data_IF_563288392075
#
_entry.id   IF_563288392075
#
_cell.length_a   1.000
_cell.length_b   1.000
_cell.length_c   1.000
_cell.angle_alpha   90.00
_cell.angle_beta   90.00
_cell.angle_gamma   90.00
#
_symmetry.space_group_name_H-M   'P 1'
#
loop_
_entity.id
_entity.type
_entity.pdbx_description
1 polymer ?
#
# COMPACT_ATOMS: atom_id res chain seq x y z
N UNK A 1 -20.09 -7.03 -7.18
CA UNK A 1 -19.12 -8.11 -7.64
C UNK A 1 -17.44 -7.60 -7.77
N UNK A 2 -17.39 -6.79 -8.17
CA UNK A 2 -16.16 -6.18 -8.72
C UNK A 2 -15.35 -5.09 -7.30
N UNK A 3 -16.25 -4.70 -6.19
CA UNK A 3 -15.37 -4.59 -5.02
C UNK A 3 -14.90 -5.69 -4.15
N UNK A 4 -15.51 -6.65 -4.10
CA UNK A 4 -15.58 -7.93 -3.66
C UNK A 4 -14.42 -8.42 -4.22
N UNK A 5 -14.16 -9.02 -4.92
CA UNK A 5 -12.74 -8.93 -5.83
C UNK A 5 -12.18 -8.22 -5.50
N UNK A 6 -11.66 -6.94 -5.50
CA UNK A 6 -11.06 -5.82 -4.84
C UNK A 6 -10.70 -6.44 -3.18
N UNK A 7 -11.40 -6.49 -2.58
CA UNK A 7 -11.08 -6.49 -1.47
C UNK A 7 -10.63 -8.19 -1.03
N UNK A 8 -10.88 -9.02 -1.66
CA UNK A 8 -10.19 -10.52 -1.70
C UNK A 8 -8.75 -9.90 -2.11
N UNK A 9 -8.45 -9.32 -2.69
CA UNK A 9 -6.93 -8.86 -3.58
C UNK A 9 -5.96 -8.08 -2.86
N UNK A 10 -7.01 -7.54 -1.85
CA UNK A 10 -6.28 -6.35 -0.95
C UNK A 10 -6.07 -7.48 0.16
N UNK A 11 -7.11 -8.46 0.74
CA UNK A 11 -6.61 -9.45 2.25
C UNK A 11 -5.23 -10.09 1.21
N UNK A 12 -5.01 -10.55 0.08
CA UNK A 12 -3.99 -10.93 -0.40
C UNK A 12 -2.46 -10.22 -0.72
N UNK A 13 -2.61 -9.14 -0.55
CA UNK A 13 -1.63 -7.85 -0.76
C UNK A 13 -1.13 -7.85 0.52
N UNK A 14 -2.12 -7.71 2.25
CA UNK A 14 -1.49 -7.55 3.00
C UNK A 14 -1.07 -8.84 3.59
N UNK A 15 -1.56 -10.43 3.01
CA UNK A 15 -1.06 -11.18 3.48
C UNK A 15 0.46 -10.94 3.02
N UNK A 16 0.89 -10.27 1.92
CA UNK A 16 2.41 -10.64 1.14
C UNK A 16 2.71 -9.92 1.91
N UNK A 17 2.80 -8.73 2.20
CA UNK A 17 3.33 -7.42 2.71
C UNK A 17 3.32 -7.67 4.57
N UNK A 18 3.01 -8.18 5.08
CA UNK A 18 2.93 -8.78 6.90
C UNK A 18 4.11 -9.63 6.32
N UNK A 19 3.90 -10.70 5.35
CA UNK A 19 5.15 -11.83 5.39
C UNK A 19 6.36 -10.95 4.51
N UNK A 20 6.66 -9.95 4.36
CA UNK A 20 7.97 -9.34 3.33
C UNK A 20 9.05 -10.15 3.30
N UNK A 21 9.54 -10.83 4.26
CA UNK A 21 10.62 -11.02 5.12
C UNK A 21 10.76 -12.66 3.99
N UNK A 22 9.75 -13.04 4.03
CA UNK A 22 9.77 -14.56 3.00
C UNK A 22 10.39 -14.33 1.90
N UNK A 23 11.13 -15.00 1.42
CA UNK A 23 12.27 -15.25 0.48
C UNK A 23 12.04 -16.30 -0.65
N UNK A 24 11.26 -17.42 -0.53
CA UNK A 24 10.29 -17.98 -1.89
C UNK A 24 9.26 -18.09 -1.87
N UNK A 25 8.24 -19.02 -3.01
CA UNK A 25 6.86 -19.21 -2.72
C UNK A 25 6.40 -20.18 -1.69
N UNK A 26 7.15 -21.36 -1.85
CA UNK A 26 6.50 -22.32 -1.07
C UNK A 26 6.32 -21.77 0.25
N UNK A 27 7.12 -21.03 1.07
CA UNK A 27 7.45 -20.34 2.46
C UNK A 27 6.09 -19.49 2.22
N UNK A 28 5.76 -19.09 1.57
CA UNK A 28 4.89 -18.05 1.43
C UNK A 28 3.46 -17.97 1.23
N UNK A 29 3.61 -19.13 0.51
CA UNK A 29 1.96 -20.26 -0.04
C UNK A 29 1.65 -20.88 1.81
N UNK A 30 2.48 -21.45 2.41
CA UNK A 30 2.53 -21.69 3.83
C UNK A 30 1.67 -20.76 5.10
N UNK A 31 1.50 -19.41 4.74
CA UNK A 31 0.88 -18.32 5.11
C UNK A 31 0.02 -17.80 4.95
N UNK A 32 -0.35 -18.19 3.64
CA UNK A 32 -1.19 -18.06 2.49
C UNK A 32 -2.51 -18.99 3.14
N UNK A 33 -3.69 -18.22 3.07
CA UNK A 33 -5.41 -19.47 2.79
C UNK A 33 -5.07 -20.07 1.60
N UNK A 34 -4.36 -20.67 1.25
CA UNK A 34 -4.79 -21.16 -0.32
C UNK A 34 -5.43 -20.29 -1.35
N UNK A 35 -4.53 -19.12 -1.96
CA UNK A 35 -4.83 -18.28 -2.89
C UNK A 35 -4.70 -18.83 -4.39
N UNK A 36 -5.20 -18.59 -5.11
CA UNK A 36 -4.90 -19.03 -6.41
C UNK A 36 -3.65 -18.86 -7.07
N UNK A 37 -2.67 -19.69 -7.17
CA UNK A 37 -1.46 -19.69 -7.53
C UNK A 37 -0.73 -18.83 -8.49
N UNK A 38 -1.87 -18.32 -9.59
CA UNK A 38 -1.37 -17.38 -10.93
C UNK A 38 -1.72 -16.14 -10.19
N UNK A 39 -2.08 -15.66 -9.11
CA UNK A 39 -2.51 -14.58 -8.22
C UNK A 39 -0.81 -14.04 -7.69
N UNK A 40 -0.46 -15.67 -6.75
CA UNK A 40 0.70 -15.03 -5.67
C UNK A 40 1.95 -14.64 -7.49
N UNK A 41 1.78 -16.05 -8.34
CA UNK A 41 2.98 -15.63 -9.36
C UNK A 41 2.87 -13.89 -9.68
N UNK A 42 1.98 -13.50 -10.35
CA UNK A 42 1.85 -12.11 -10.58
C UNK A 42 2.55 -11.18 -9.65
N UNK A 43 2.23 -11.44 -8.25
CA UNK A 43 2.70 -10.31 -7.23
C UNK A 43 4.11 -10.60 -7.24
N UNK A 44 4.47 -11.77 -7.13
CA UNK A 44 5.99 -12.32 -7.24
C UNK A 44 6.78 -11.61 -7.98
N UNK A 45 6.46 -11.34 -9.96
CA UNK A 45 6.81 -11.32 -10.81
C UNK A 45 6.84 -9.61 -10.76
N UNK A 46 5.65 -8.54 -10.23
CA UNK A 46 5.94 -7.53 -10.45
C UNK A 46 6.02 -6.40 -9.10
N UNK A 47 6.13 -7.23 -8.03
CA UNK A 47 6.42 -6.77 -6.62
C UNK A 47 7.71 -7.50 -5.92
N UNK A 48 8.79 -7.67 -6.49
CA UNK A 48 9.66 -8.09 -5.78
C UNK A 48 10.66 -8.58 -7.08
N UNK A 49 12.31 -8.47 -6.51
CA UNK A 49 13.27 -8.67 -7.20
C UNK A 49 13.83 -10.03 -6.99
N UNK A 50 13.84 -10.63 -8.45
CA UNK A 50 14.20 -11.69 -7.77
C UNK A 50 15.83 -11.81 -7.82
N UNK A 51 16.67 -13.03 -6.55
CA UNK A 51 17.72 -13.08 -6.45
C UNK A 51 18.32 -13.91 -7.52
N UNK A 52 19.56 -13.72 -8.13
CA UNK A 52 20.16 -14.17 -9.35
C UNK A 52 20.68 -15.80 -8.04
N UNK A 53 19.89 -16.85 -8.76
CA UNK A 53 20.86 -18.45 -8.04
C UNK A 53 22.38 -18.21 -7.91
N UNK A 54 22.24 -18.96 -6.89
CA UNK A 54 24.12 -19.64 -7.03
C UNK A 54 23.84 -20.71 -8.39
N UNK A 55 24.98 -20.58 -8.84
CA UNK A 55 25.06 -21.51 -10.24
C UNK A 55 25.06 -23.12 -9.75
N UNK A 56 24.12 -23.79 -9.93
CA UNK A 56 24.32 -25.23 -9.49
C UNK A 56 22.56 -25.19 -8.50
N UNK A 57 22.03 -24.74 -8.19
CA UNK A 57 20.72 -25.04 -7.41
C UNK A 57 19.44 -24.36 -8.35
N UNK A 58 19.02 -25.41 -9.00
CA UNK A 58 17.73 -25.24 -9.38
C UNK A 58 16.22 -25.21 -9.43
N UNK A 59 16.40 -25.11 -8.07
CA UNK A 59 14.51 -25.93 -7.32
C UNK A 59 13.91 -24.91 -6.65
N UNK A 60 14.10 -23.57 -6.20
CA UNK A 60 12.88 -22.64 -5.99
C UNK A 60 13.69 -21.37 -6.51
N UNK A 61 13.00 -20.51 -7.12
CA UNK A 61 13.09 -18.87 -7.28
C UNK A 61 13.41 -18.45 -6.48
N UNK A 62 13.91 -17.83 -5.33
CA UNK A 62 14.52 -16.86 -4.51
C UNK A 62 14.17 -15.53 -4.47
N UNK A 63 13.40 -14.66 -4.07
CA UNK A 63 12.98 -13.13 -4.22
C UNK A 63 13.18 -12.77 -2.87
N UNK A 64 13.35 -11.20 -3.17
CA UNK A 64 13.66 -10.10 -1.86
C UNK A 64 12.67 -9.13 -2.18
N UNK A 65 11.60 -8.00 -1.30
CA UNK A 65 10.82 -7.37 -1.50
C UNK A 65 11.86 -6.44 -0.42
N UNK A 66 12.37 -5.60 -1.54
CA UNK A 66 13.03 -4.45 -1.22
C UNK A 66 12.26 -3.41 -1.10
N UNK A 67 12.89 -2.16 -0.55
CA UNK A 67 12.13 -1.08 0.28
C UNK A 67 10.93 0.18 -1.01
N UNK A 68 11.62 -0.10 -2.00
CA UNK A 68 10.52 0.12 -3.38
C UNK A 68 9.42 -0.48 -3.55
N UNK A 69 9.57 -2.46 -3.65
CA UNK A 69 8.69 -2.80 -3.58
C UNK A 69 7.49 -2.71 -2.79
N UNK A 70 8.20 -2.70 -1.22
CA UNK A 70 7.53 -2.13 -0.12
C UNK A 70 5.93 -1.08 -0.42
N UNK A 71 7.13 -0.04 -0.52
CA UNK A 71 6.19 1.35 -0.74
C UNK A 71 5.23 0.58 -2.58
N UNK A 72 5.87 0.41 -3.63
CA UNK A 72 4.71 -0.27 -4.40
C UNK A 72 3.46 -0.64 -3.97
N UNK A 73 3.69 -2.17 -2.91
CA UNK A 73 2.26 -3.04 -2.76
C UNK A 73 1.56 -2.22 -1.62
N UNK A 74 2.15 -1.24 -1.26
CA UNK A 74 1.15 -0.43 -0.05
C UNK A 74 0.78 0.79 -0.44
N UNK A 75 0.93 1.41 -2.05
CA UNK A 75 0.24 1.92 -2.72
C UNK A 75 -1.16 1.30 -3.67
N UNK A 76 -0.67 0.21 -3.91
CA UNK A 76 -1.42 -0.94 -4.38
C UNK A 76 -2.59 -1.35 -3.84
N UNK A 77 -2.48 -1.47 -2.29
CA UNK A 77 -3.21 -1.55 -0.97
C UNK A 77 -4.35 -0.50 -1.10
N UNK A 78 -3.73 1.19 -0.82
CA UNK A 78 -4.13 2.15 -0.74
C UNK A 78 -5.09 2.53 -1.81
N UNK A 79 -4.48 2.10 -3.41
CA UNK A 79 -5.60 2.71 -3.89
C UNK A 79 -6.66 1.69 -4.05
N UNK A 80 -6.61 0.39 -3.98
CA UNK A 80 -7.73 -0.75 -3.48
C UNK A 80 -8.83 0.20 -2.59
N UNK A 81 -8.26 0.51 -1.24
CA UNK A 81 -8.78 1.22 -0.21
C UNK A 81 -9.38 2.43 -0.80
N UNK A 82 -9.17 3.17 -1.57
CA UNK A 82 -10.15 4.22 -1.82
C UNK A 82 -11.36 4.04 -3.04
N UNK A 83 -11.03 2.90 -3.71
CA UNK A 83 -12.25 2.21 -4.43
C UNK A 83 -13.23 2.00 -3.27
N UNK A 84 -12.50 0.71 -2.32
CA UNK A 84 -13.83 0.31 -1.09
C UNK A 84 -14.36 1.79 -0.61
N UNK A 85 -13.45 2.33 -0.03
CA UNK A 85 -13.96 3.40 0.40
C UNK A 85 -14.79 4.69 0.43
N UNK A 86 -15.07 4.78 -1.70
CA UNK A 86 -15.75 5.53 -2.31
C UNK A 86 -15.02 7.01 -2.12
N UNK A 87 -13.34 6.60 -2.40
CA UNK A 87 -12.42 8.06 -2.69
C UNK A 87 -12.61 8.97 -1.27
N UNK A 88 -12.80 8.21 0.04
CA UNK A 88 -12.43 9.19 1.18
C UNK A 88 -12.28 8.63 2.09
N UNK A 89 -10.86 8.28 2.34
CA UNK A 89 -10.35 7.89 3.37
C UNK A 89 -9.69 8.12 4.34
N UNK A 90 -9.95 7.73 5.52
CA UNK A 90 -9.30 8.34 7.28
C UNK A 90 -7.72 7.58 7.46
N UNK A 91 -7.50 8.59 7.78
CA UNK A 91 -5.82 8.09 7.95
C UNK A 91 -5.45 7.49 8.96
N UNK A 92 -6.09 7.99 10.18
CA UNK A 92 -5.66 7.68 11.29
C UNK A 92 -5.85 5.94 11.76
N UNK A 93 -6.84 5.57 11.25
CA UNK A 93 -7.18 4.15 11.66
C UNK A 93 -6.50 3.51 10.55
N UNK A 94 -6.28 3.58 9.46
CA UNK A 94 -5.12 2.98 8.11
C UNK A 94 -4.13 2.54 8.94
N UNK A 95 -3.32 3.78 9.58
CA UNK A 95 -2.03 4.21 9.59
C UNK A 95 -1.92 2.82 10.77
N UNK A 96 -3.32 2.75 11.97
CA UNK A 96 -3.01 1.70 12.94
C UNK A 96 -3.14 0.11 12.44
N UNK A 97 -4.04 0.23 11.42
CA UNK A 97 -4.19 -1.08 10.93
C UNK A 97 -2.49 -1.96 9.74
N UNK A 98 -1.84 -0.78 9.57
CA UNK A 98 -1.23 -0.87 8.36
C UNK A 98 0.73 -1.19 9.78
N UNK A 99 0.04 -0.72 10.79
CA UNK A 99 1.19 -0.92 11.64
C UNK A 99 2.68 0.31 10.98
N UNK A 100 1.94 1.47 10.82
CA UNK A 100 2.51 2.66 9.85
C UNK A 100 2.45 4.14 10.63
N UNK A 101 3.00 4.72 10.46
CA UNK A 101 3.23 5.99 11.14
C UNK A 101 2.55 6.98 10.32
N UNK A 102 1.11 7.42 10.66
CA UNK A 102 0.24 8.60 9.42
C UNK A 102 1.50 9.32 8.52
N UNK A 103 2.42 10.03 9.21
CA UNK A 103 2.85 10.10 8.07
C UNK A 103 3.59 9.79 7.19
N UNK A 104 3.77 7.92 7.15
CA UNK A 104 4.29 7.49 5.74
C UNK A 104 3.04 7.66 4.88
N UNK A 105 2.20 6.99 5.56
CA UNK A 105 0.30 6.94 4.77
C UNK A 105 0.06 7.79 4.11
N UNK A 106 0.08 9.64 4.97
CA UNK A 106 0.12 10.52 4.22
C UNK A 106 1.16 10.44 2.35
N UNK A 107 2.36 10.35 3.23
CA UNK A 107 3.30 10.53 1.79
C UNK A 107 2.62 9.07 0.67
N UNK A 108 2.58 8.32 0.94
CA UNK A 108 2.02 7.64 -0.12
C UNK A 108 0.47 7.38 -0.69
N UNK A 109 -0.42 8.32 -0.22
CA UNK A 109 -1.16 8.59 -0.27
C UNK A 109 -0.99 10.22 -1.39
N UNK A 110 -0.02 10.93 -0.98
CA UNK A 110 0.18 12.00 -2.11
C UNK A 110 1.02 10.98 -3.67
N UNK A 111 2.02 10.05 -3.24
CA UNK A 111 2.45 9.29 -4.59
C UNK A 111 1.18 8.93 -5.44
N UNK A 112 0.39 8.53 -4.87
CA UNK A 112 -0.83 8.26 -5.71
C UNK A 112 -1.77 9.33 -6.28
N UNK A 113 -1.20 10.63 -6.08
CA UNK A 113 -2.14 11.67 -6.32
C UNK A 113 -3.13 12.07 -5.82
N UNK A 114 -3.47 11.41 -4.84
CA UNK A 114 -4.55 12.11 -3.43
C UNK A 114 -4.30 13.03 -2.38
N UNK A 115 -5.91 14.05 -2.48
CA UNK A 115 -5.47 15.07 -1.70
C UNK A 115 -5.68 14.97 -0.33
N UNK A 116 -4.45 15.12 0.75
CA UNK A 116 -4.53 14.84 1.94
C UNK A 116 -5.07 16.04 2.81
N UNK A 117 -5.76 16.45 3.62
CA UNK A 117 -6.24 17.93 4.35
C UNK A 117 -6.59 17.09 5.62
N UNK A 118 -6.95 18.31 6.56
CA UNK A 118 -7.54 18.01 7.83
C UNK A 118 -9.25 17.54 7.58
N UNK A 119 -9.76 17.12 8.38
CA UNK A 119 -11.59 16.62 8.23
C UNK A 119 -12.06 18.07 8.34
N UNK A 120 -13.10 18.54 7.00
CA UNK A 120 -14.04 19.45 7.43
C UNK A 120 -14.94 19.38 8.16
N UNK A 121 -16.36 20.24 8.32
CA UNK A 121 -16.73 19.79 9.81
C UNK A 121 -17.38 19.18 9.58
N UNK A 122 -18.26 19.06 8.33
CA UNK A 122 -19.08 17.67 8.28
C UNK A 122 -18.21 16.52 7.74
N UNK A 123 -17.44 15.94 7.49
CA UNK A 123 -16.34 15.30 7.59
C UNK A 123 -16.23 14.83 9.12
N UNK A 124 -15.87 15.49 9.86
CA UNK A 124 -15.75 15.02 11.10
C UNK A 124 -17.18 14.63 11.90
N UNK A 125 -18.05 15.38 11.60
CA UNK A 125 -19.48 14.75 12.19
C UNK A 125 -19.65 13.47 11.44
N UNK A 126 -19.47 13.24 10.42
CA UNK A 126 -20.00 11.61 9.43
C UNK A 126 -19.18 10.70 10.34
N UNK A 127 -18.10 10.90 10.49
CA UNK A 127 -16.84 10.04 11.20
C UNK A 127 -16.58 9.95 12.47
N UNK A 128 -17.86 10.58 13.26
CA UNK A 128 -18.01 10.92 14.74
C UNK A 128 -16.03 11.33 15.21
N UNK A 129 -15.72 12.40 14.56
CA UNK A 129 -14.83 13.01 15.39
C UNK A 129 -14.76 14.33 16.16
N UNK A 130 -14.51 14.54 17.12
CA UNK A 130 -14.38 15.92 17.91
C UNK A 130 -14.13 17.06 17.11
N UNK A 131 -14.86 18.13 17.02
CA UNK A 131 -14.88 19.06 16.18
C UNK A 131 -13.65 19.88 16.26
N UNK A 132 -13.16 20.09 18.00
CA UNK A 132 -11.97 20.49 17.71
C UNK A 132 -10.70 19.68 17.25
N UNK A 133 -10.59 18.71 17.38
CA UNK A 133 -9.69 17.41 16.38
C UNK A 133 -9.62 17.20 15.01
N UNK A 134 -10.71 17.83 14.29
CA UNK A 134 -10.78 17.99 12.33
C UNK A 134 -9.46 18.20 11.87
N UNK A 135 -9.10 19.37 12.19
CA UNK A 135 -7.78 19.90 11.52
C UNK A 135 -6.31 19.16 11.67
N UNK A 136 -5.89 18.41 12.65
CA UNK A 136 -5.30 17.40 12.70
C UNK A 136 -5.81 15.83 12.17
N UNK A 137 -6.93 15.83 11.95
CA UNK A 137 -7.26 14.13 11.82
C UNK A 137 -7.57 14.27 10.26
N UNK A 138 -6.32 13.30 9.63
CA UNK A 138 -6.06 13.34 8.10
C UNK A 138 -7.15 12.80 7.81
N UNK A 139 -7.67 12.92 6.53
CA UNK A 139 -8.27 12.35 5.53
C UNK A 139 -7.48 12.71 3.88
N UNK A 140 -7.91 11.34 3.22
CA UNK A 140 -7.31 10.97 2.11
C UNK A 140 -8.65 11.28 0.76
N UNK A 141 -8.58 11.66 0.49
CA UNK A 141 -9.44 12.38 -1.07
C UNK A 141 -9.00 12.19 -2.53
N UNK A 142 -9.35 11.45 -3.33
CA UNK A 142 -9.06 11.90 -4.71
C UNK A 142 -10.05 11.85 -5.64
N UNK A 143 -10.16 13.28 -6.20
CA UNK A 143 -11.19 14.26 -7.37
C UNK A 143 -10.50 14.44 -8.85
N UNK A 144 -11.49 14.67 -9.35
CA UNK A 144 -11.45 15.12 -11.00
C UNK A 144 -11.49 16.33 -11.24
N UNK A 145 -10.79 16.89 -12.00
CA UNK A 145 -9.30 16.24 -12.53
C UNK A 145 -8.08 15.98 -12.20
N UNK A 146 -7.82 14.54 -12.42
CA UNK A 146 -6.93 14.29 -11.60
C UNK A 146 -5.25 14.94 -11.54
N UNK A 147 -4.68 15.53 -10.62
CA UNK A 147 -3.79 15.85 -9.88
C UNK A 147 -2.40 15.40 -10.53
N UNK A 148 -1.36 15.69 -11.37
CA UNK A 148 -0.19 14.43 -11.43
C UNK A 148 0.30 14.82 -9.96
N UNK A 149 0.99 13.44 -9.83
CA UNK A 149 2.00 13.59 -8.48
C UNK A 149 2.91 14.60 -8.51
N UNK A 150 3.25 15.06 -7.97
CA UNK A 150 4.45 16.33 -7.48
C UNK A 150 5.61 15.33 -7.88
N UNK A 151 6.17 14.57 -8.53
CA UNK A 151 7.53 14.36 -8.45
C UNK A 151 8.40 15.04 -7.47
N UNK A 152 9.03 14.61 -6.62
CA UNK A 152 9.94 15.11 -5.74
C UNK A 152 11.40 14.87 -6.36
N UNK A 153 11.61 15.91 -6.73
CA UNK A 153 12.79 16.46 -7.15
C UNK A 153 14.07 16.21 -5.80
N UNK A 154 14.48 15.03 -6.30
CA UNK A 154 15.35 14.61 -5.51
C UNK A 154 16.60 15.71 -5.57
N UNK A 155 16.78 16.25 -4.02
CA UNK A 155 17.74 16.90 -3.68
C UNK A 155 18.95 17.04 -4.56
N UNK A 156 19.49 17.79 -4.58
CA UNK A 156 21.74 17.83 -5.10
C UNK A 156 21.81 17.36 -4.36
N UNK A 157 22.32 15.82 -4.06
CA UNK A 157 23.36 15.42 -3.05
C UNK A 157 24.26 16.02 -3.09
N UNK A 158 25.21 15.93 -1.74
CA UNK A 158 26.15 16.79 -1.60
C UNK A 158 27.36 16.94 -2.62
N UNK A 159 27.60 17.92 -3.00
CA UNK A 159 28.71 17.93 -3.94
C UNK A 159 29.99 17.50 -3.27
N UNK A 160 29.95 16.62 -3.01
CA UNK A 160 31.99 16.16 -2.07
C UNK A 160 32.31 15.76 -3.01
#
# INVERSE_FOLDING_TARGET
MTKLQLLYYLSLLLGVYENRRVNNKTKLLERLNSPPEILVDGILSRFTVIKPGQFGRSKDRSYFIDPQNEDKILCYILAIIMHLDNFIVEITPLAHELNLKPSKVVSLFRVLGAIVKGATVAQAEAFGIPKSTAASYKIATMKVPFKLPEMTRRGRGPRR
#
